data_IF_981714584170
#
_entry.id   IF_981714584170
#
_cell.length_a   1.000
_cell.length_b   1.000
_cell.length_c   1.000
_cell.angle_alpha   90.00
_cell.angle_beta   90.00
_cell.angle_gamma   90.00
#
_symmetry.space_group_name_H-M   'P 1'
#
loop_
_entity.id
_entity.type
_entity.pdbx_description
1 polymer ?
#
# COMPACT_ATOMS: atom_id res chain seq x y z
N UNK A 1 -5.12 -5.32 15.09
CA UNK A 1 -4.42 -3.73 15.89
C UNK A 1 -5.04 -2.83 14.79
N UNK A 2 -5.70 -1.67 15.22
CA UNK A 2 -6.01 -0.43 14.42
C UNK A 2 -5.07 0.27 13.80
N UNK A 3 -5.25 1.16 12.80
CA UNK A 3 -4.22 2.00 11.85
C UNK A 3 -5.17 3.25 11.98
N UNK A 4 -4.47 4.53 12.34
CA UNK A 4 -5.18 5.88 11.85
C UNK A 4 -5.32 6.13 10.48
N UNK A 5 -3.79 5.53 9.96
CA UNK A 5 -4.02 5.46 8.29
C UNK A 5 -3.22 4.49 7.74
N UNK A 6 -3.72 4.19 6.69
CA UNK A 6 -3.27 2.95 5.98
C UNK A 6 -3.11 3.55 4.11
N UNK A 7 -1.39 3.35 3.97
CA UNK A 7 -0.84 3.96 2.50
C UNK A 7 -1.28 2.91 1.63
N UNK A 8 -1.87 2.88 0.73
CA UNK A 8 -1.67 1.57 -0.53
C UNK A 8 -0.19 1.71 -1.54
N UNK A 9 0.70 1.24 -1.61
CA UNK A 9 1.39 1.22 -2.85
C UNK A 9 1.59 0.06 -3.98
N UNK A 10 1.68 0.55 -5.00
CA UNK A 10 1.84 -0.42 -6.50
C UNK A 10 3.42 -0.80 -5.77
N UNK A 11 4.48 -0.39 -5.56
CA UNK A 11 5.78 -0.76 -5.49
C UNK A 11 6.34 -0.35 -4.59
N UNK A 12 7.30 -0.89 -3.62
CA UNK A 12 8.01 -0.25 -2.25
C UNK A 12 8.90 0.98 -2.58
N UNK A 13 8.66 2.36 -2.62
CA UNK A 13 8.94 3.35 -2.69
C UNK A 13 8.13 4.45 -3.09
N UNK A 14 6.92 4.56 -4.14
CA UNK A 14 6.05 4.87 -3.94
C UNK A 14 5.35 5.83 -2.66
N UNK A 15 5.32 5.51 -1.77
CA UNK A 15 4.55 6.14 -0.86
C UNK A 15 5.25 7.05 -0.05
N UNK A 16 6.74 6.36 -0.09
CA UNK A 16 7.52 7.35 0.09
C UNK A 16 8.04 8.97 -0.49
N UNK A 17 7.89 8.32 -1.97
CA UNK A 17 7.90 9.40 -2.95
C UNK A 17 6.88 10.25 -2.85
N UNK A 18 5.52 9.66 -3.27
CA UNK A 18 4.67 10.39 -3.31
C UNK A 18 3.98 11.13 -1.50
N UNK A 19 4.65 10.74 -0.73
CA UNK A 19 3.86 11.51 0.26
C UNK A 19 4.88 11.21 1.91
N UNK A 20 5.85 10.82 1.34
CA UNK A 20 6.72 10.42 3.14
C UNK A 20 6.48 11.48 3.74
N UNK A 21 6.97 13.22 3.23
CA UNK A 21 6.93 13.97 4.24
C UNK A 21 5.67 13.84 5.30
N UNK A 22 4.44 13.83 4.77
CA UNK A 22 3.03 13.41 5.32
C UNK A 22 3.28 12.63 6.38
N UNK A 23 3.73 11.58 5.83
CA UNK A 23 3.74 10.22 6.88
C UNK A 23 4.39 10.26 8.17
N UNK A 24 6.06 10.81 7.74
CA UNK A 24 6.04 11.76 8.94
C UNK A 24 5.64 12.71 9.59
N UNK A 25 4.92 13.76 9.45
CA UNK A 25 4.62 14.71 10.28
C UNK A 25 2.92 13.74 10.70
N UNK A 26 2.65 12.99 10.17
CA UNK A 26 1.39 11.99 10.74
C UNK A 26 2.05 10.95 12.09
N UNK A 27 3.69 10.25 11.70
CA UNK A 27 4.15 9.55 12.83
C UNK A 27 4.75 10.01 14.02
N UNK A 28 4.90 11.48 13.60
CA UNK A 28 5.51 12.70 14.98
C UNK A 28 4.40 13.28 15.11
N UNK A 29 3.28 12.92 15.01
CA UNK A 29 1.88 13.23 15.73
C UNK A 29 1.22 12.40 16.55
N UNK A 30 1.79 10.86 17.01
CA UNK A 30 1.69 9.88 17.25
C UNK A 30 0.68 8.99 16.21
N UNK A 31 0.50 9.09 15.12
CA UNK A 31 -0.41 8.54 14.36
C UNK A 31 0.12 7.04 14.17
N UNK A 32 -0.75 6.13 14.27
CA UNK A 32 -0.22 4.77 13.76
C UNK A 32 -0.54 4.76 12.07
N UNK A 33 0.45 5.02 11.15
CA UNK A 33 0.51 4.94 9.68
C UNK A 33 1.16 3.45 9.41
N UNK A 34 0.45 3.02 8.72
CA UNK A 34 0.89 1.67 8.24
C UNK A 34 1.41 1.46 6.72
N UNK A 35 1.82 1.18 6.11
CA UNK A 35 2.31 0.91 4.33
C UNK A 35 1.91 -0.78 3.65
N UNK A 36 0.80 -0.68 2.57
CA UNK A 36 0.79 -1.63 1.99
C UNK A 36 1.23 -1.95 0.84
N UNK A 37 2.69 -2.64 0.50
CA UNK A 37 3.01 -2.17 -0.76
C UNK A 37 2.21 -3.62 -1.16
N UNK A 38 2.07 -3.46 -2.94
CA UNK A 38 0.66 -4.37 -3.19
C UNK A 38 2.10 -5.41 -3.75
N UNK A 39 3.14 -5.45 -5.16
CA UNK A 39 4.17 -5.98 -5.58
C UNK A 39 5.55 -5.99 -4.89
N UNK A 40 6.36 -6.56 -5.23
CA UNK A 40 7.69 -6.40 -4.37
C UNK A 40 8.27 -5.70 -5.99
N UNK A 41 7.90 -4.83 -6.29
CA UNK A 41 9.11 -3.85 -7.85
C UNK A 41 9.72 -5.24 -8.91
N UNK A 42 9.79 -6.28 -8.66
CA UNK A 42 10.67 -7.55 -8.84
C UNK A 42 11.12 -7.42 -10.60
N UNK A 43 9.71 -6.57 -11.52
CA UNK A 43 10.50 -5.80 -12.64
C UNK A 43 11.27 -4.71 -13.02
N UNK A 44 11.72 -4.13 -11.77
CA UNK A 44 12.34 -3.33 -10.75
C UNK A 44 13.87 -3.10 -12.00
N UNK A 45 14.18 -1.88 -12.75
CA UNK A 45 15.56 -2.38 -13.66
C UNK A 45 17.06 -2.74 -12.80
N UNK A 46 16.81 -2.18 -11.48
CA UNK A 46 18.12 -2.17 -10.62
C UNK A 46 17.52 -2.94 -9.21
N UNK A 47 18.66 -3.71 -8.68
CA UNK A 47 18.61 -4.05 -7.49
C UNK A 47 18.03 -5.53 -7.29
N UNK A 48 17.47 -6.25 -6.34
CA UNK A 48 16.96 -7.81 -6.30
C UNK A 48 16.02 -7.40 -5.55
N UNK A 49 14.69 -8.07 -5.27
CA UNK A 49 13.44 -8.28 -4.31
C UNK A 49 14.14 -8.11 -3.08
N UNK A 50 15.24 -9.17 -2.76
CA UNK A 50 15.90 -8.97 -1.30
C UNK A 50 16.45 -7.22 -1.21
N UNK A 51 17.38 -7.04 -1.57
CA UNK A 51 17.72 -5.37 -1.18
C UNK A 51 16.12 -4.17 -1.35
N UNK A 52 15.64 -4.92 -1.80
CA UNK A 52 13.96 -3.61 -2.26
C UNK A 52 13.41 -3.62 -0.76
N UNK A 53 13.30 -5.33 -0.16
CA UNK A 53 12.95 -5.68 0.72
C UNK A 53 13.42 -4.57 2.07
N UNK A 54 14.91 -4.19 2.18
CA UNK A 54 15.77 -4.64 2.84
C UNK A 54 15.86 -2.91 3.20
N UNK A 55 15.75 -2.17 1.58
CA UNK A 55 15.92 -0.63 1.55
C UNK A 55 14.46 -0.23 2.32
N UNK A 56 13.04 -0.85 1.41
CA UNK A 56 11.64 -0.32 2.59
C UNK A 56 11.74 -0.52 3.67
N UNK A 57 12.03 -1.82 4.44
CA UNK A 57 12.54 -2.06 5.75
C UNK A 57 12.96 -0.92 6.80
N UNK A 58 14.02 -0.03 5.79
CA UNK A 58 15.15 1.08 6.51
C UNK A 58 14.14 2.37 6.52
N UNK A 59 13.31 2.39 5.40
CA UNK A 59 12.48 3.50 4.99
C UNK A 59 11.49 3.40 6.04
N UNK A 60 10.82 2.11 6.45
CA UNK A 60 9.81 1.76 7.80
C UNK A 60 10.30 2.72 9.09
N UNK A 61 11.69 2.11 8.86
CA UNK A 61 12.15 2.92 10.68
C UNK A 61 12.52 3.68 10.28
N UNK A 62 13.01 4.67 9.47
CA UNK A 62 12.77 6.19 9.48
C UNK A 62 11.63 6.84 9.46
N UNK A 63 10.81 6.43 8.71
CA UNK A 63 9.62 6.76 8.84
C UNK A 63 8.61 6.77 10.57
N UNK A 64 9.11 5.57 11.10
CA UNK A 64 7.98 5.12 12.29
C UNK A 64 7.26 4.48 12.16
N UNK A 65 6.90 3.91 10.85
CA UNK A 65 6.14 3.45 10.69
C UNK A 65 5.25 2.24 11.85
N UNK A 66 4.24 1.80 12.01
CA UNK A 66 3.65 1.21 13.12
C UNK A 66 3.33 -0.47 12.09
N UNK A 67 3.04 -0.58 11.01
CA UNK A 67 3.26 -1.68 10.09
C UNK A 67 4.17 -1.91 8.49
N UNK A 68 4.41 -2.30 8.01
CA UNK A 68 4.58 -2.40 6.38
C UNK A 68 4.23 -4.24 6.10
N UNK A 69 3.24 -3.91 5.13
CA UNK A 69 3.37 -5.25 4.50
C UNK A 69 3.24 -5.58 3.16
N UNK A 70 3.92 -6.65 2.19
CA UNK A 70 3.86 -6.76 1.10
C UNK A 70 3.10 -7.91 0.61
N UNK A 71 2.19 -7.14 -0.49
CA UNK A 71 1.13 -8.91 -1.15
C UNK A 71 1.32 -9.55 -1.64
N UNK A 72 2.54 -9.39 -2.67
CA UNK A 72 3.15 -10.07 -3.13
C UNK A 72 2.32 -10.62 -4.04
N UNK A 73 1.59 -9.31 -5.04
CA UNK A 73 1.10 -9.38 -6.43
C UNK A 73 2.48 -9.30 -7.05
N UNK A 74 1.47 -9.76 -8.86
CA UNK A 74 2.28 -9.34 -10.02
C UNK A 74 2.98 -8.43 -10.64
N UNK A 75 3.50 -7.72 -9.89
CA UNK A 75 4.28 -6.30 -10.81
C UNK A 75 4.46 -6.44 -12.13
N UNK A 76 3.66 -5.10 -12.73
CA UNK A 76 3.44 -4.84 -13.92
C UNK A 76 1.95 -5.40 -14.47
N UNK A 77 1.39 -6.34 -13.69
CA UNK A 77 0.23 -6.57 -13.84
C UNK A 77 -0.52 -6.42 -12.36
N UNK A 78 -0.94 -5.00 -12.02
CA UNK A 78 -1.66 -4.56 -11.01
C UNK A 78 -3.19 -4.15 -11.29
N UNK A 79 -3.41 -4.83 -11.74
CA UNK A 79 -5.23 -4.76 -12.63
C UNK A 79 -6.27 -5.54 -11.33
N UNK A 80 -7.44 -4.22 -11.67
CA UNK A 80 -8.70 -5.17 -10.74
C UNK A 80 -8.73 -6.82 -10.86
N UNK A 81 -8.92 -7.61 -10.18
CA UNK A 81 -9.44 -9.21 -9.94
C UNK A 81 -9.82 -9.32 -9.02
N UNK A 82 -10.95 -10.40 -9.02
CA UNK A 82 -11.49 -10.58 -7.37
C UNK A 82 -10.42 -11.35 -6.41
N UNK A 83 -9.42 -11.98 -7.15
CA UNK A 83 -8.25 -12.34 -5.80
C UNK A 83 -6.99 -11.23 -5.41
N UNK A 84 -7.22 -10.07 -5.90
CA UNK A 84 -6.41 -9.07 -5.34
C UNK A 84 -7.32 -8.23 -4.89
N UNK A 85 -8.85 -8.03 -4.89
CA UNK A 85 -9.46 -7.42 -4.33
C UNK A 85 -10.15 -8.01 -2.86
N UNK A 86 -10.12 -9.36 -2.93
CA UNK A 86 -10.37 -10.00 -1.73
C UNK A 86 -8.83 -9.96 -0.63
N UNK A 87 -7.69 -9.92 -1.43
CA UNK A 87 -6.77 -9.81 -0.51
C UNK A 87 -6.54 -8.27 0.28
N UNK A 88 -7.06 -7.02 -0.70
CA UNK A 88 -7.06 -5.58 -0.04
C UNK A 88 -8.32 -5.75 0.83
N UNK A 89 -9.46 -6.11 0.62
CA UNK A 89 -10.79 -5.75 1.38
C UNK A 89 -10.03 -6.58 2.67
N UNK A 90 -9.38 -7.75 2.88
CA UNK A 90 -9.25 -8.70 4.17
C UNK A 90 -8.20 -7.84 5.10
N UNK A 91 -6.82 -6.93 4.14
CA UNK A 91 -6.36 -5.93 4.89
C UNK A 91 -6.81 -4.70 5.63
N UNK A 92 -7.79 -4.54 4.65
CA UNK A 92 -8.89 -2.86 4.87
C UNK A 92 -9.11 -3.25 6.15
N UNK A 93 -10.02 -4.44 6.47
CA UNK A 93 -10.88 -5.13 7.24
C UNK A 93 -10.02 -5.20 8.62
N UNK A 94 -8.54 -5.90 8.52
CA UNK A 94 -7.81 -6.24 9.66
C UNK A 94 -7.44 -4.91 10.08
N UNK A 95 -6.76 -4.15 9.84
CA UNK A 95 -6.57 -2.44 10.19
C UNK A 95 -7.63 -1.96 10.37
N UNK A 96 -8.77 -1.61 10.14
CA UNK A 96 -9.37 -0.87 10.38
C UNK A 96 -9.27 0.58 9.69
N UNK A 97 -8.50 0.92 9.04
CA UNK A 97 -7.90 2.45 9.40
C UNK A 97 -9.07 3.72 8.94
N UNK A 98 -8.45 4.53 9.53
CA UNK A 98 -9.50 6.25 9.39
C UNK A 98 -9.19 6.63 8.17
N UNK A 99 -7.77 6.66 7.81
CA UNK A 99 -7.61 6.87 6.24
C UNK A 99 -7.14 6.20 5.02
N UNK A 100 -7.44 6.20 3.94
CA UNK A 100 -6.72 5.44 2.97
C UNK A 100 -6.44 6.34 1.85
N UNK A 101 -4.99 6.05 1.62
CA UNK A 101 -4.37 6.88 1.21
C UNK A 101 -3.74 5.70 -0.33
N UNK A 102 -3.87 6.10 -1.66
CA UNK A 102 -3.50 5.14 -2.92
C UNK A 102 -2.81 6.15 -4.28
N UNK A 103 -2.55 5.57 -5.11
CA UNK A 103 -2.11 6.54 -5.89
C UNK A 103 -2.85 7.29 -6.96
N UNK A 104 -2.37 8.45 -7.55
CA UNK A 104 -3.55 9.00 -8.20
C UNK A 104 -3.77 8.21 -10.05
N UNK A 105 -5.54 8.52 -10.20
CA UNK A 105 -5.71 7.47 -11.05
C UNK A 105 -5.03 8.15 -12.45
N UNK A 106 -4.70 9.25 -12.45
CA UNK A 106 -3.82 9.75 -13.36
C UNK A 106 -2.51 10.11 -13.12
N UNK A 107 -1.59 8.69 -14.12
CA UNK A 107 -0.16 8.71 -13.89
C UNK A 107 0.08 8.00 -14.78
N UNK A 108 1.49 8.21 -15.25
CA UNK A 108 1.70 7.15 -16.92
C UNK A 108 2.03 5.84 -16.66
N UNK A 109 2.17 5.57 -15.24
CA UNK A 109 2.73 4.22 -15.15
C UNK A 109 1.18 3.51 -14.65
N UNK A 110 1.23 2.06 -15.11
CA UNK A 110 -0.10 1.48 -15.45
C UNK A 110 -0.86 0.76 -13.97
N UNK A 111 0.48 0.37 -13.25
CA UNK A 111 0.37 0.00 -12.10
C UNK A 111 -0.25 0.71 -11.35
N UNK A 112 0.13 1.83 -10.72
CA UNK A 112 -0.41 2.99 -10.18
C UNK A 112 -1.95 3.33 -10.30
N UNK A 113 -2.79 3.46 -11.59
CA UNK A 113 -3.90 3.49 -12.00
C UNK A 113 -4.56 2.30 -11.34
N UNK A 114 -3.92 0.73 -11.73
CA UNK A 114 -5.07 -0.14 -11.67
C UNK A 114 -4.62 -0.39 -9.78
N UNK A 115 -3.61 0.17 -9.36
CA UNK A 115 -3.79 -0.03 -7.65
C UNK A 115 -4.67 0.84 -7.19
N UNK A 116 -5.00 2.18 -7.91
CA UNK A 116 -6.14 3.49 -7.89
C UNK A 116 -7.53 2.77 -7.44
N UNK A 117 -7.30 2.42 -8.83
CA UNK A 117 -8.95 1.87 -8.80
C UNK A 117 -9.43 0.58 -7.89
N UNK A 118 -8.70 -0.31 -7.75
CA UNK A 118 -8.26 -1.59 -6.74
C UNK A 118 -8.25 -1.14 -5.63
N UNK A 119 -7.95 -0.39 -5.12
CA UNK A 119 -8.12 0.05 -3.83
C UNK A 119 -9.38 1.10 -3.13
N UNK A 120 -9.61 1.85 -4.20
CA UNK A 120 -10.74 2.28 -4.38
C UNK A 120 -12.15 1.69 -4.21
N UNK A 121 -12.17 0.30 -5.22
CA UNK A 121 -12.95 -0.78 -4.47
C UNK A 121 -13.57 -1.36 -3.77
N UNK A 122 -12.08 -2.04 -3.50
CA UNK A 122 -11.72 -2.57 -2.12
C UNK A 122 -12.12 -1.39 -0.81
N UNK A 123 -11.36 -0.26 -1.14
CA UNK A 123 -12.12 0.38 0.06
C UNK A 123 -14.30 0.76 0.15
N UNK A 124 -14.70 0.30 -0.49
CA UNK A 124 -16.43 0.47 -0.79
C UNK A 124 -16.55 -0.88 -0.06
N UNK A 125 -16.41 -2.23 -0.80
CA UNK A 125 -16.76 -3.45 -0.59
C UNK A 125 -15.96 -3.78 0.96
N UNK A 126 -15.46 -2.78 1.89
CA UNK A 126 -14.37 -3.75 2.64
C UNK A 126 -15.84 -3.24 3.51
N UNK A 127 -16.56 -2.08 3.57
CA UNK A 127 -17.87 -2.04 4.41
C UNK A 127 -19.17 -2.55 4.62
N UNK A 128 -18.94 -3.84 3.13
CA UNK A 128 -20.07 -4.77 3.04
C UNK A 128 -20.15 -6.32 3.27
N UNK A 129 -20.55 -6.41 4.74
CA UNK A 129 -20.32 -8.01 5.90
C UNK A 129 -20.40 -9.20 4.99
N UNK A 130 -21.60 -8.89 4.47
CA UNK A 130 -21.37 -10.24 2.94
C UNK A 130 -20.42 -10.22 1.75
N UNK A 131 -19.85 -9.44 1.78
CA UNK A 131 -18.46 -10.32 0.96
C UNK A 131 -17.15 -10.52 1.43
N UNK A 132 -16.67 -11.71 1.62
CA UNK A 132 -15.77 -12.93 1.58
C UNK A 132 -14.47 -12.80 1.19
#
# INVERSE_FOLDING_TARGET
MELDVLVFAAHPDDAELAMGGTIAKLTGANFKVGIIDLSKGELGTRGSIDTRKEEAKKASQILKLTVRENLGFKDGNLKLCDKYLQAVISKIRKYKPRFVFAPYFNDRHPDHIGTSQLIKEAFFFSGLPKIV
#
